data_IF_214178728521
#
_entry.id   IF_214178728521
#
_cell.length_a   1.000
_cell.length_b   1.000
_cell.length_c   1.000
_cell.angle_alpha   90.00
_cell.angle_beta   90.00
_cell.angle_gamma   90.00
#
_symmetry.space_group_name_H-M   'P 1'
#
loop_
_entity.id
_entity.type
_entity.pdbx_description
1 polymer ?
#
# COMPACT_ATOMS: atom_id res chain seq x y z
N UNK A 1 -24.23 -6.52 14.29
CA UNK A 1 -23.44 -6.70 14.45
C UNK A 1 -23.18 -5.41 15.40
N UNK A 2 -21.63 -5.80 16.11
CA UNK A 2 -21.19 -4.97 16.92
C UNK A 2 -20.22 -4.38 15.86
N UNK A 3 -20.09 -3.13 16.67
CA UNK A 3 -18.73 -1.60 15.97
C UNK A 3 -18.16 -1.35 17.74
N UNK A 4 -17.14 -1.40 17.83
CA UNK A 4 -16.38 -0.57 18.58
C UNK A 4 -15.84 0.39 18.73
N UNK A 5 -16.00 1.15 19.40
CA UNK A 5 -15.84 2.73 19.42
C UNK A 5 -14.68 3.27 19.11
N UNK A 6 -13.20 2.50 19.52
CA UNK A 6 -12.14 2.91 18.53
C UNK A 6 -12.66 2.36 16.76
N UNK A 7 -13.14 1.59 15.92
CA UNK A 7 -13.36 1.12 14.99
C UNK A 7 -14.47 2.27 14.39
N UNK A 8 -15.07 2.76 15.09
CA UNK A 8 -16.05 4.15 14.64
C UNK A 8 -15.63 4.94 14.52
N UNK A 9 -14.52 5.58 15.17
CA UNK A 9 -13.53 6.83 14.94
C UNK A 9 -12.92 6.37 14.07
N UNK A 10 -12.30 5.50 13.94
CA UNK A 10 -11.47 5.52 12.61
C UNK A 10 -11.90 5.49 10.90
N UNK A 11 -13.42 4.57 11.24
CA UNK A 11 -14.20 4.54 9.95
C UNK A 11 -15.37 5.49 9.81
N UNK A 12 -15.18 6.54 10.70
CA UNK A 12 -16.56 7.59 10.65
C UNK A 12 -16.93 7.95 9.39
N UNK A 13 -16.03 8.30 8.83
CA UNK A 13 -16.36 9.12 7.24
C UNK A 13 -17.01 8.54 6.38
N UNK A 14 -16.76 6.87 6.81
CA UNK A 14 -17.33 5.93 5.73
C UNK A 14 -18.68 5.46 6.11
N UNK A 15 -18.96 5.39 7.60
CA UNK A 15 -20.21 5.29 8.24
C UNK A 15 -21.06 6.41 7.85
N UNK A 16 -22.04 6.57 7.21
CA UNK A 16 -23.33 7.65 6.62
C UNK A 16 -24.32 6.57 6.54
N UNK A 17 -25.56 7.19 7.28
CA UNK A 17 -26.70 6.54 6.57
C UNK A 17 -27.02 7.01 5.14
N UNK A 18 -27.73 5.50 4.95
CA UNK A 18 -27.72 5.31 3.37
C UNK A 18 -26.39 5.22 2.26
N UNK A 19 -25.34 5.05 3.42
CA UNK A 19 -23.86 4.27 2.79
C UNK A 19 -24.13 3.00 2.48
N UNK A 20 -23.74 2.48 1.18
CA UNK A 20 -23.39 1.04 0.65
C UNK A 20 -21.79 1.06 1.14
N UNK A 21 -21.10 -0.32 2.13
CA UNK A 21 -20.25 -0.28 2.47
C UNK A 21 -19.46 -1.99 2.63
N UNK A 22 -18.27 -2.33 2.67
CA UNK A 22 -17.91 -3.50 2.66
C UNK A 22 -17.20 -3.86 3.72
N UNK A 23 -17.84 -4.30 4.27
CA UNK A 23 -17.52 -4.50 5.86
C UNK A 23 -16.83 -6.40 6.33
N UNK A 24 -15.80 -6.01 6.60
CA UNK A 24 -15.07 -7.02 7.10
C UNK A 24 -15.16 -7.55 8.75
N UNK A 25 -15.63 -8.86 9.38
CA UNK A 25 -15.96 -9.19 10.38
C UNK A 25 -15.51 -10.08 10.94
N UNK A 26 -15.35 -10.37 11.95
CA UNK A 26 -14.98 -11.67 12.72
C UNK A 26 -16.19 -12.35 13.25
N UNK A 27 -16.66 -13.53 12.73
CA UNK A 27 -17.63 -13.99 14.05
C UNK A 27 -17.36 -14.58 15.10
N UNK A 28 -17.83 -14.61 15.99
CA UNK A 28 -17.67 -14.24 17.64
C UNK A 28 -18.59 -15.63 18.18
N UNK A 29 -18.54 -16.30 18.36
CA UNK A 29 -19.52 -17.12 18.96
C UNK A 29 -19.52 -17.98 20.23
N UNK A 30 -20.16 -18.17 21.40
CA UNK A 30 -19.84 -18.42 22.56
C UNK A 30 -21.27 -19.03 22.95
N UNK A 31 -20.82 -20.19 23.88
CA UNK A 31 -21.93 -21.16 24.36
C UNK A 31 -22.98 -20.34 24.95
N UNK A 32 -23.01 -19.53 25.66
CA UNK A 32 -23.79 -18.32 26.59
C UNK A 32 -24.43 -17.89 25.92
N UNK A 33 -23.81 -17.24 24.61
CA UNK A 33 -25.12 -16.22 23.96
C UNK A 33 -24.94 -16.44 22.06
N UNK A 34 -25.41 -15.77 22.08
CA UNK A 34 -25.66 -15.93 20.30
C UNK A 34 -24.59 -15.18 19.75
N UNK A 35 -24.23 -15.98 18.51
CA UNK A 35 -23.39 -15.31 17.77
C UNK A 35 -23.02 -14.03 16.98
N UNK A 36 -21.84 -13.42 17.41
CA UNK A 36 -21.95 -11.87 17.06
C UNK A 36 -21.04 -11.72 16.22
N UNK A 37 -21.09 -10.88 15.03
CA UNK A 37 -20.23 -10.47 14.18
C UNK A 37 -19.66 -8.81 14.58
N UNK A 38 -18.35 -9.24 14.97
CA UNK A 38 -17.31 -8.38 15.53
C UNK A 38 -16.69 -7.33 14.11
N UNK A 39 -16.81 -5.96 14.24
CA UNK A 39 -16.25 -5.35 13.10
C UNK A 39 -15.00 -5.56 13.49
N UNK A 40 -14.20 -5.68 11.95
CA UNK A 40 -12.72 -5.27 12.50
C UNK A 40 -12.49 -4.32 11.29
N UNK A 41 -12.84 -4.12 9.87
CA UNK A 41 -12.52 -3.07 8.79
C UNK A 41 -13.80 -2.75 8.16
N UNK A 42 -13.76 -1.54 7.27
CA UNK A 42 -14.77 -0.96 6.64
C UNK A 42 -14.16 -0.17 5.36
N UNK A 43 -14.87 -1.11 4.28
CA UNK A 43 -14.04 -0.06 3.11
C UNK A 43 -15.59 0.23 2.30
N UNK A 44 -15.40 1.02 1.13
CA UNK A 44 -16.43 1.25 0.30
C UNK A 44 -16.75 -0.45 -0.56
N UNK A 45 -18.57 0.23 -1.12
CA UNK A 45 -18.42 -1.15 -1.51
C UNK A 45 -17.93 -1.23 -3.23
N UNK A 46 -17.59 -2.14 -3.21
CA UNK A 46 -17.23 -2.46 -4.86
C UNK A 46 -18.37 -2.42 -5.64
N UNK A 47 -17.92 -1.96 -6.54
CA UNK A 47 -18.89 -1.83 -8.01
C UNK A 47 -19.70 -3.02 -8.26
N UNK A 48 -20.79 -2.88 -8.17
CA UNK A 48 -21.88 -3.95 -8.70
C UNK A 48 -21.41 -4.70 -9.97
N UNK A 49 -20.60 -4.27 -10.94
CA UNK A 49 -20.59 -4.29 -12.64
C UNK A 49 -18.90 -5.35 -12.32
N UNK A 50 -18.80 -5.66 -11.22
CA UNK A 50 -17.23 -6.67 -11.12
C UNK A 50 -16.11 -5.81 -11.99
N UNK A 51 -16.41 -5.02 -12.36
CA UNK A 51 -15.27 -3.99 -13.59
C UNK A 51 -14.52 -3.82 -12.24
N UNK A 52 -13.20 -4.03 -12.74
CA UNK A 52 -11.95 -3.67 -11.73
C UNK A 52 -11.52 -2.48 -12.98
N UNK A 53 -12.31 -1.51 -13.14
CA UNK A 53 -11.95 0.02 -12.84
C UNK A 53 -10.67 0.22 -11.92
N UNK A 54 -9.76 0.95 -12.70
CA UNK A 54 -8.28 0.91 -11.71
C UNK A 54 -8.21 1.75 -10.92
N UNK A 55 -7.62 0.59 -10.39
CA UNK A 55 -6.38 1.25 -9.56
C UNK A 55 -7.01 2.76 -9.02
N UNK A 56 -8.35 2.87 -8.32
CA UNK A 56 -8.63 3.58 -7.17
C UNK A 56 -8.47 3.16 -5.70
N UNK A 57 -7.00 3.54 -5.72
CA UNK A 57 -6.11 3.52 -4.58
C UNK A 57 -6.81 3.18 -3.10
N UNK A 58 -6.44 1.89 -2.44
CA UNK A 58 -6.61 1.37 -1.25
C UNK A 58 -5.88 2.95 -0.11
N UNK A 59 -6.73 3.62 0.08
CA UNK A 59 -5.87 4.98 1.05
C UNK A 59 -5.93 3.99 2.40
N UNK A 60 -4.98 3.10 2.27
CA UNK A 60 -3.80 2.80 3.09
C UNK A 60 -2.92 3.44 3.36
N UNK A 61 -2.57 3.87 4.42
CA UNK A 61 -1.47 4.92 4.96
C UNK A 61 -0.49 4.28 4.34
N UNK A 62 0.13 4.58 2.77
CA UNK A 62 1.39 4.15 2.45
C UNK A 62 2.25 5.33 2.68
N UNK A 63 3.14 4.92 3.46
CA UNK A 63 3.95 5.45 3.79
C UNK A 63 4.93 6.16 2.69
N UNK A 64 4.99 7.41 3.04
CA UNK A 64 5.73 8.05 1.46
C UNK A 64 6.83 7.38 1.56
N UNK A 65 7.37 7.60 0.00
CA UNK A 65 8.72 6.47 0.25
C UNK A 65 8.66 6.36 -1.83
N UNK A 66 9.62 6.16 -2.14
CA UNK A 66 10.00 5.40 -3.31
C UNK A 66 9.95 3.79 -3.13
N UNK A 67 8.95 3.19 -3.87
CA UNK A 67 8.91 2.11 -3.87
C UNK A 67 8.98 1.22 -5.28
N UNK A 68 9.93 0.04 -5.61
CA UNK A 68 10.40 -0.35 -6.44
C UNK A 68 9.92 -1.93 -6.43
N UNK A 69 9.70 -2.30 -7.07
CA UNK A 69 9.09 -3.62 -7.83
C UNK A 69 10.16 -4.59 -8.25
N UNK A 70 10.99 -5.49 -7.82
CA UNK A 70 12.52 -6.55 -8.39
C UNK A 70 11.79 -7.65 -8.48
N UNK A 71 12.43 -8.38 -9.71
CA UNK A 71 12.29 -10.21 -9.49
C UNK A 71 12.91 -10.80 -8.55
N UNK A 72 13.92 -10.29 -8.05
CA UNK A 72 14.80 -10.88 -6.92
C UNK A 72 16.23 -9.97 -6.58
N UNK A 73 16.72 -9.90 -5.32
CA UNK A 73 18.20 -9.78 -4.65
C UNK A 73 19.34 -10.22 -5.55
N UNK A 74 19.39 -10.70 -6.35
CA UNK A 74 20.35 -11.37 -6.99
C UNK A 74 20.15 -10.49 -8.49
N UNK A 75 18.82 -10.11 -9.00
CA UNK A 75 18.73 -9.86 -10.49
C UNK A 75 19.51 -8.68 -10.67
N UNK A 76 19.92 -8.95 -12.23
CA UNK A 76 20.95 -7.62 -12.54
C UNK A 76 20.35 -6.40 -12.60
N UNK A 77 18.65 -6.50 -12.96
CA UNK A 77 17.78 -5.01 -13.26
C UNK A 77 18.36 -4.51 -11.43
N UNK A 78 17.96 -5.08 -10.61
CA UNK A 78 18.11 -5.06 -9.39
C UNK A 78 19.74 -3.80 -8.72
N UNK A 79 20.40 -5.07 -9.27
CA UNK A 79 21.82 -4.79 -9.34
C UNK A 79 22.17 -3.32 -10.39
N UNK A 80 21.56 -2.77 -11.41
CA UNK A 80 21.42 -1.56 -12.01
C UNK A 80 20.89 -0.80 -11.35
N UNK A 81 19.56 -1.17 -11.02
CA UNK A 81 18.78 0.13 -10.20
C UNK A 81 19.55 0.49 -9.10
N UNK A 82 19.78 -0.42 -7.88
CA UNK A 82 21.16 0.52 -7.07
C UNK A 82 22.01 0.83 -7.52
N UNK A 83 22.54 1.17 -8.91
CA UNK A 83 23.42 1.76 -9.13
C UNK A 83 23.10 3.33 -8.95
N UNK A 84 21.64 3.54 -9.77
CA UNK A 84 21.05 4.71 -10.25
C UNK A 84 20.74 5.37 -8.93
N UNK A 85 20.13 4.58 -7.89
CA UNK A 85 19.96 4.81 -6.65
C UNK A 85 20.71 5.80 -5.93
N UNK A 86 21.99 4.86 -5.89
CA UNK A 86 23.63 5.40 -5.27
C UNK A 86 24.29 6.67 -5.74
N UNK A 87 23.09 7.72 -6.93
CA UNK A 87 23.58 8.31 -7.69
C UNK A 87 22.82 9.72 -6.93
N UNK A 88 21.75 9.12 -5.89
CA UNK A 88 20.55 10.36 -5.81
C UNK A 88 20.77 10.14 -4.17
N UNK A 89 21.43 10.16 -3.41
CA UNK A 89 21.75 10.08 -1.94
C UNK A 89 20.57 11.47 -1.44
N UNK A 90 19.30 10.93 -0.33
CA UNK A 90 18.54 11.89 0.03
C UNK A 90 17.83 11.49 1.36
N UNK A 91 16.95 11.98 1.47
CA UNK A 91 15.58 11.70 2.33
C UNK A 91 15.00 10.38 2.62
N UNK A 92 14.59 10.70 1.14
CA UNK A 92 13.19 9.85 0.53
C UNK A 92 13.27 8.16 1.29
N UNK A 93 12.21 7.66 2.21
CA UNK A 93 12.24 6.07 2.20
C UNK A 93 12.33 5.36 1.16
N UNK A 94 13.25 4.47 0.96
CA UNK A 94 13.09 2.97 0.05
C UNK A 94 12.27 2.23 -0.02
N UNK A 95 11.43 1.54 -0.12
CA UNK A 95 10.87 0.29 -0.60
C UNK A 95 10.61 -0.37 -1.73
N UNK A 96 11.26 -2.00 -1.28
CA UNK A 96 11.43 -2.61 -2.26
C UNK A 96 10.72 -4.15 -2.15
N UNK A 97 9.74 -4.47 -3.42
CA UNK A 97 9.25 -5.41 -3.07
C UNK A 97 9.64 -6.09 -4.09
N UNK A 98 10.16 -7.79 -3.52
CA UNK A 98 11.06 -8.47 -3.93
C UNK A 98 10.35 -9.85 -4.28
N UNK A 99 9.84 -9.89 -5.69
CA UNK A 99 8.96 -10.87 -6.14
C UNK A 99 8.95 -12.31 -5.92
N UNK A 100 10.44 -12.83 -5.72
CA UNK A 100 10.89 -14.20 -5.31
C UNK A 100 10.70 -13.99 -3.98
N UNK A 101 10.56 -13.39 -2.88
CA UNK A 101 10.37 -13.64 -1.65
C UNK A 101 8.37 -13.04 -1.12
N UNK A 102 8.19 -12.63 -2.56
CA UNK A 102 7.14 -12.23 -2.06
C UNK A 102 6.80 -11.33 -1.08
N UNK A 103 8.02 -10.10 -0.74
CA UNK A 103 7.93 -9.38 0.47
C UNK A 103 8.32 -8.06 0.13
N UNK A 104 7.53 -7.09 1.08
CA UNK A 104 7.90 -5.91 1.23
C UNK A 104 9.06 -5.04 2.11
N UNK A 105 9.86 -4.47 1.50
CA UNK A 105 11.16 -4.72 2.66
C UNK A 105 11.69 -2.74 2.31
N UNK A 106 11.83 -2.26 3.73
CA UNK A 106 12.24 -1.27 3.85
C UNK A 106 13.87 -1.42 4.06
N UNK A 107 13.90 -0.40 2.91
CA UNK A 107 15.66 -0.08 2.46
C UNK A 107 15.93 0.27 3.56
N UNK A 108 17.97 -0.16 4.05
CA UNK A 108 18.49 0.75 4.61
C UNK A 108 18.61 2.32 5.11
N UNK A 109 18.90 3.10 6.22
CA UNK A 109 19.12 4.87 6.25
C UNK A 109 19.34 5.44 4.47
N UNK A 110 20.74 3.96 4.53
CA UNK A 110 22.30 4.32 3.63
C UNK A 110 21.22 4.27 2.28
N UNK A 111 20.25 3.35 2.16
CA UNK A 111 19.58 3.73 0.92
C UNK A 111 18.97 4.46 0.50
N UNK A 112 18.83 5.47 1.03
CA UNK A 112 17.70 6.71 1.07
C UNK A 112 17.87 7.12 -0.10
N UNK A 113 16.92 8.06 -1.45
CA UNK A 113 17.05 8.29 -2.03
C UNK A 113 16.35 9.67 -2.20
N UNK A 114 16.62 10.73 -2.39
CA UNK A 114 16.27 12.08 -3.23
C UNK A 114 15.86 12.16 -4.71
N UNK A 115 14.47 11.53 -4.27
CA UNK A 115 13.24 11.22 -5.71
C UNK A 115 13.30 12.41 -6.28
N UNK A 116 13.89 12.47 -7.82
CA UNK A 116 13.63 13.55 -8.98
C UNK A 116 13.21 12.48 -10.01
N UNK A 117 12.27 13.62 -10.96
CA UNK A 117 11.91 13.01 -12.40
C UNK A 117 12.63 12.26 -13.05
N UNK A 118 14.06 12.40 -13.20
CA UNK A 118 15.10 11.82 -14.01
C UNK A 118 15.21 10.76 -13.90
N UNK A 119 15.20 10.18 -12.39
CA UNK A 119 15.71 9.22 -11.75
C UNK A 119 14.56 8.32 -11.83
N UNK A 120 13.25 8.99 -11.91
CA UNK A 120 11.72 8.07 -11.70
C UNK A 120 11.76 7.31 -13.42
N UNK A 121 11.97 8.16 -14.16
CA UNK A 121 12.16 8.01 -15.56
C UNK A 121 13.12 6.92 -15.89
N UNK A 122 13.90 6.93 -15.08
CA UNK A 122 15.30 5.96 -15.91
C UNK A 122 15.19 4.63 -14.50
N UNK A 123 14.26 4.82 -13.79
CA UNK A 123 14.16 3.38 -13.05
C UNK A 123 12.73 3.04 -13.55
N UNK A 124 11.39 3.73 -14.19
CA UNK A 124 10.85 3.04 -14.91
C UNK A 124 11.08 2.60 -16.50
N UNK A 125 12.32 2.92 -17.02
CA UNK A 125 12.27 2.31 -18.08
C UNK A 125 13.54 0.87 -17.90
N UNK A 126 14.50 0.94 -17.03
CA UNK A 126 14.84 0.41 -16.49
C UNK A 126 13.79 -1.32 -16.46
N UNK A 127 13.00 -0.95 -14.92
CA UNK A 127 12.04 -1.91 -14.51
C UNK A 127 10.71 -1.78 -14.78
N UNK A 128 10.31 -1.01 -16.00
CA UNK A 128 8.98 -0.99 -16.10
C UNK A 128 8.16 -0.44 -15.35
N UNK A 129 7.09 0.58 -16.50
CA UNK A 129 6.55 1.50 -15.28
C UNK A 129 5.76 1.35 -14.08
N UNK A 130 4.86 -0.18 -14.54
CA UNK A 130 4.18 -0.59 -12.77
C UNK A 130 4.79 -0.74 -11.77
N UNK A 131 6.71 -0.98 -12.28
CA UNK A 131 7.49 -1.82 -11.19
C UNK A 131 7.93 -0.38 -10.16
N UNK A 132 7.71 0.40 -10.83
CA UNK A 132 8.13 2.29 -9.85
C UNK A 132 6.63 3.04 -9.47
N UNK A 133 6.68 3.24 -8.35
CA UNK A 133 5.83 4.21 -7.92
C UNK A 133 6.33 4.88 -6.36
N UNK A 134 6.10 6.28 -6.54
CA UNK A 134 6.19 7.58 -5.80
C UNK A 134 5.02 7.74 -5.05
N UNK A 135 5.19 7.45 -3.42
CA UNK A 135 4.17 8.05 -2.46
C UNK A 135 4.71 9.06 -1.92
N UNK A 136 4.13 10.37 -2.16
CA UNK A 136 4.47 11.69 -1.68
C UNK A 136 3.49 11.95 -0.55
N UNK A 137 3.65 12.72 0.92
CA UNK A 137 3.03 13.31 1.86
C UNK A 137 2.22 14.10 1.48
N UNK A 138 2.32 15.08 0.33
CA UNK A 138 1.77 16.27 -0.26
C UNK A 138 0.34 16.07 -0.83
N UNK A 139 -0.41 15.99 0.41
CA UNK A 139 -1.84 16.69 0.41
C UNK A 139 -1.64 17.97 1.18
N UNK A 140 -1.90 19.07 0.14
CA UNK A 140 -2.18 20.41 0.52
C UNK A 140 -3.44 20.30 -0.14
#
# INVERSE_FOLDING_TARGET
MLVFPSTLTEYAALIAEGKIVKVEARLSIREDRDPELVCQDIAEAPSPRGEKTGAARRRSHQRPGLYLKVPGADSPLYRKACKYLAVFDGPTPLYIYFCDKKKLMLAPVSMRVSVNDVLVQELKKLLGERNVAVVDNLQQ
#
